data_IF_568933850165
#
_entry.id   IF_568933850165
#
_cell.length_a   1.000
_cell.length_b   1.000
_cell.length_c   1.000
_cell.angle_alpha   90.00
_cell.angle_beta   90.00
_cell.angle_gamma   90.00
#
_symmetry.space_group_name_H-M   'P 1'
#
loop_
_entity.id
_entity.type
_entity.pdbx_description
1 polymer ?
#
# COMPACT_ATOMS: atom_id res chain seq x y z
N UNK A 1 -6.07 9.91 4.18
CA UNK A 1 -5.32 10.80 6.26
C UNK A 1 -4.67 11.48 4.79
N UNK A 2 -3.81 11.72 4.09
CA UNK A 2 -2.74 12.75 3.63
C UNK A 2 -3.65 13.67 3.10
N UNK A 3 -4.66 13.41 2.10
CA UNK A 3 -5.58 14.15 1.36
C UNK A 3 -6.47 14.59 2.11
N UNK A 4 -6.99 14.45 3.12
CA UNK A 4 -7.85 15.39 4.23
C UNK A 4 -6.90 16.27 5.01
N UNK A 5 -5.55 16.09 4.95
CA UNK A 5 -4.59 17.34 5.64
C UNK A 5 -4.50 18.05 4.31
N UNK A 6 -4.28 17.43 3.59
CA UNK A 6 -3.61 18.41 2.35
C UNK A 6 -5.15 19.58 1.34
N UNK A 7 -6.08 19.21 1.76
CA UNK A 7 -7.55 19.50 1.63
C UNK A 7 -7.60 20.43 2.22
N UNK A 8 -7.63 20.47 3.73
CA UNK A 8 -7.36 21.37 4.92
C UNK A 8 -6.63 22.62 4.49
N UNK A 9 -5.36 22.32 4.36
CA UNK A 9 -4.19 23.17 3.90
C UNK A 9 -4.70 24.18 2.86
N UNK A 10 -5.08 23.82 1.79
CA UNK A 10 -5.61 24.33 0.88
C UNK A 10 -7.22 25.22 1.03
N UNK A 11 -7.98 24.51 2.04
CA UNK A 11 -9.25 25.13 1.81
C UNK A 11 -10.60 24.42 1.04
N UNK A 12 -10.09 23.21 0.72
CA UNK A 12 -10.77 22.49 -0.29
C UNK A 12 -11.68 21.49 0.35
N UNK A 13 -13.20 21.56 0.32
CA UNK A 13 -13.73 20.45 0.68
C UNK A 13 -13.84 19.10 -0.18
N UNK A 14 -13.61 18.10 0.55
CA UNK A 14 -13.06 16.80 0.50
C UNK A 14 -14.30 15.85 0.77
N UNK A 15 -14.85 15.05 0.08
CA UNK A 15 -15.33 14.00 0.41
C UNK A 15 -14.24 12.82 0.07
N UNK A 16 -14.25 11.57 1.26
CA UNK A 16 -13.45 9.99 0.83
C UNK A 16 -13.87 9.12 1.47
N UNK A 17 -14.27 8.32 0.41
CA UNK A 17 -15.07 7.09 0.39
C UNK A 17 -14.35 6.22 0.30
N UNK A 18 -14.57 4.96 1.82
CA UNK A 18 -13.70 3.87 1.79
C UNK A 18 -14.58 2.76 2.51
N UNK A 19 -14.53 1.46 2.76
CA UNK A 19 -14.83 0.48 2.83
C UNK A 19 -15.58 0.42 4.24
N UNK A 20 -16.52 0.08 4.95
CA UNK A 20 -16.71 0.12 6.36
C UNK A 20 -15.81 -0.80 7.28
N UNK A 21 -15.08 -1.67 6.71
CA UNK A 21 -13.98 -2.56 7.47
C UNK A 21 -13.02 -1.79 7.90
N UNK A 22 -12.92 -0.59 7.51
CA UNK A 22 -11.62 0.59 7.35
C UNK A 22 -11.72 0.91 9.67
N UNK A 23 -10.41 0.70 9.61
CA UNK A 23 -10.19 0.96 11.22
C UNK A 23 -10.76 2.48 11.49
N UNK A 24 -11.61 2.61 13.06
CA UNK A 24 -11.70 3.91 13.21
C UNK A 24 -10.88 5.28 13.39
N UNK A 25 -9.63 5.10 13.53
CA UNK A 25 -8.62 5.89 13.91
C UNK A 25 -8.57 6.26 12.58
N UNK A 26 -8.92 5.73 11.14
CA UNK A 26 -8.75 6.36 10.22
C UNK A 26 -9.75 7.00 9.66
N UNK A 27 -10.79 7.02 9.96
CA UNK A 27 -11.92 7.51 10.04
C UNK A 27 -12.30 8.92 10.91
N UNK A 28 -11.81 8.81 12.21
CA UNK A 28 -11.99 9.87 13.18
C UNK A 28 -10.71 10.83 12.55
N UNK A 29 -9.02 10.11 11.92
CA UNK A 29 -8.12 11.13 11.59
C UNK A 29 -8.82 12.15 10.55
N UNK A 30 -9.96 11.43 9.37
CA UNK A 30 -9.70 12.50 8.39
C UNK A 30 -10.87 13.32 8.61
N UNK A 31 -11.96 12.98 9.22
CA UNK A 31 -12.87 14.02 10.05
C UNK A 31 -12.47 14.92 11.01
N UNK A 32 -11.03 14.37 11.94
CA UNK A 32 -10.64 15.78 12.55
C UNK A 32 -10.11 16.78 11.70
N UNK A 33 -9.24 16.14 10.31
CA UNK A 33 -8.93 17.05 9.33
C UNK A 33 -10.13 18.17 8.15
N UNK A 34 -11.46 17.46 8.95
CA UNK A 34 -12.63 18.56 8.28
C UNK A 34 -13.14 17.54 6.91
N UNK A 35 -12.94 16.45 6.46
CA UNK A 35 -12.97 15.57 5.87
C UNK A 35 -14.07 15.00 5.91
N UNK A 36 -15.26 14.84 4.66
CA UNK A 36 -16.42 14.36 4.85
C UNK A 36 -15.99 12.54 4.47
N UNK A 37 -16.39 11.60 5.43
CA UNK A 37 -16.10 10.40 5.37
C UNK A 37 -17.19 9.49 4.61
N UNK A 38 -17.35 8.56 3.40
CA UNK A 38 -18.78 8.10 3.21
C UNK A 38 -18.00 6.84 3.55
N UNK A 39 -18.70 5.79 4.18
CA UNK A 39 -18.50 4.22 4.21
C UNK A 39 -18.89 3.73 3.28
N UNK A 40 -18.66 2.32 2.69
CA UNK A 40 -19.72 1.46 1.49
C UNK A 40 -19.40 0.47 2.22
N UNK A 41 -19.87 -0.75 1.48
CA UNK A 41 -20.02 -1.74 1.72
C UNK A 41 -18.36 -2.63 1.22
N UNK A 42 -17.91 -2.26 0.49
CA UNK A 42 -16.52 -3.09 -0.11
C UNK A 42 -15.79 -1.97 -0.79
N UNK A 43 -14.26 -2.30 -1.34
CA UNK A 43 -13.55 -1.60 -1.94
C UNK A 43 -14.13 -0.75 -3.35
N UNK A 44 -14.77 -2.06 -3.97
CA UNK A 44 -15.40 -1.94 -5.36
C UNK A 44 -16.43 -0.66 -5.24
N UNK A 45 -17.42 -1.10 -4.25
CA UNK A 45 -18.71 0.13 -4.62
C UNK A 45 -18.22 1.37 -3.94
N UNK A 46 -16.93 1.56 -3.33
CA UNK A 46 -16.54 2.91 -3.31
C UNK A 46 -15.66 3.61 -4.42
N UNK A 47 -15.27 2.52 -5.03
CA UNK A 47 -14.71 3.40 -6.50
C UNK A 47 -15.90 3.65 -7.48
N UNK A 48 -16.87 2.46 -7.54
CA UNK A 48 -17.88 2.89 -8.14
C UNK A 48 -18.74 3.96 -7.74
N UNK A 49 -19.33 4.44 -6.48
CA UNK A 49 -19.94 5.53 -5.88
C UNK A 49 -19.24 6.49 -6.12
N UNK A 50 -17.22 6.64 -6.06
CA UNK A 50 -16.67 8.30 -6.29
C UNK A 50 -16.79 8.21 -7.91
N UNK A 51 -16.74 7.61 -8.61
CA UNK A 51 -16.80 7.46 -10.32
C UNK A 51 -18.30 8.21 -10.48
N UNK A 52 -19.50 7.39 -10.04
CA UNK A 52 -20.43 8.22 -10.35
C UNK A 52 -20.31 9.55 -9.65
N UNK A 53 -20.12 10.17 -8.82
CA UNK A 53 -20.09 11.27 -8.20
C UNK A 53 -19.61 12.19 -9.15
N UNK A 54 -18.07 12.09 -9.84
CA UNK A 54 -17.21 12.88 -10.35
C UNK A 54 -18.38 12.99 -11.50
N UNK A 55 -18.74 12.24 -12.38
CA UNK A 55 -19.90 12.28 -13.56
C UNK A 55 -19.92 13.07 -14.05
N UNK A 56 -21.13 13.72 -12.66
CA UNK A 56 -21.90 14.85 -12.95
C UNK A 56 -21.11 16.17 -13.26
N UNK A 57 -19.57 16.05 -12.79
CA UNK A 57 -18.38 17.59 -12.94
C UNK A 57 -18.45 18.67 -11.56
N UNK A 58 -19.38 18.09 -10.40
CA UNK A 58 -19.53 18.43 -9.23
C UNK A 58 -18.22 18.01 -8.27
N UNK A 59 -17.77 17.40 -8.20
CA UNK A 59 -16.20 16.37 -8.02
C UNK A 59 -15.34 16.46 -9.08
N UNK A 60 -14.22 16.67 -8.51
CA UNK A 60 -12.89 16.43 -9.10
C UNK A 60 -12.00 15.08 -7.99
N UNK A 61 -12.44 14.03 -9.21
CA UNK A 61 -11.88 12.60 -8.91
C UNK A 61 -10.36 12.64 -8.63
N UNK A 62 -9.50 12.63 -7.86
CA UNK A 62 -8.19 12.41 -7.99
C UNK A 62 -7.77 11.03 -8.26
N UNK A 63 -8.68 9.60 -8.69
CA UNK A 63 -8.59 8.35 -9.38
C UNK A 63 -7.19 8.05 -8.41
N UNK A 64 -6.83 7.41 -7.29
CA UNK A 64 -5.54 7.19 -7.46
C UNK A 64 -5.04 5.53 -8.13
N UNK A 65 -6.19 5.04 -8.47
CA UNK A 65 -6.08 3.69 -9.14
C UNK A 65 -5.61 3.81 -10.67
N UNK A 66 -5.88 5.20 -11.24
CA UNK A 66 -5.49 6.06 -12.35
C UNK A 66 -4.89 6.57 -12.96
N UNK A 67 -4.58 7.47 -11.95
CA UNK A 67 -3.25 8.94 -11.79
C UNK A 67 -2.16 8.22 -11.67
N UNK A 68 -1.52 8.83 -12.28
CA UNK A 68 0.00 8.50 -13.04
C UNK A 68 0.88 9.07 -12.17
N UNK A 69 0.79 10.08 -11.00
CA UNK A 69 1.32 10.71 -10.21
C UNK A 69 1.75 10.12 -9.05
N UNK A 70 0.81 8.71 -8.71
CA UNK A 70 0.68 8.20 -7.62
C UNK A 70 2.05 7.36 -7.63
N UNK A 71 2.25 6.68 -8.96
CA UNK A 71 3.53 5.91 -9.41
C UNK A 71 4.73 6.48 -9.39
N UNK A 72 4.58 8.05 -9.82
CA UNK A 72 5.26 9.10 -10.07
C UNK A 72 5.84 9.85 -8.84
N UNK A 73 5.40 9.62 -7.62
CA UNK A 73 6.05 10.09 -6.87
C UNK A 73 6.54 9.23 -6.22
N UNK A 74 6.60 7.42 -6.50
CA UNK A 74 7.65 6.70 -5.69
C UNK A 74 8.82 6.43 -6.86
N UNK A 75 8.30 7.11 -8.06
CA UNK A 75 9.70 7.06 -9.14
C UNK A 75 10.70 7.78 -8.49
N UNK A 76 10.31 9.00 -8.18
CA UNK A 76 10.93 10.83 -7.98
C UNK A 76 11.54 10.18 -6.29
N UNK A 77 11.02 9.48 -5.85
CA UNK A 77 11.30 9.85 -4.12
C UNK A 77 11.43 8.33 -3.62
N UNK A 78 10.89 7.36 -3.48
CA UNK A 78 11.14 5.85 -2.93
C UNK A 78 11.84 5.31 -3.09
N UNK A 79 12.26 5.14 -4.59
CA UNK A 79 13.00 4.61 -5.93
C UNK A 79 14.76 5.09 -5.21
N UNK A 80 14.54 6.71 -5.96
CA UNK A 80 16.39 7.09 -5.56
C UNK A 80 16.86 6.80 -3.53
N UNK A 81 15.83 7.22 -3.12
CA UNK A 81 15.77 6.79 -1.58
C UNK A 81 16.61 5.58 -1.13
N UNK A 82 15.66 4.25 -1.58
CA UNK A 82 16.26 2.90 -1.73
C UNK A 82 17.22 2.86 -2.27
N UNK A 83 17.98 3.34 -3.12
CA UNK A 83 18.62 3.22 -4.26
C UNK A 83 20.15 3.71 -3.26
N UNK A 84 20.00 4.69 -3.11
CA UNK A 84 20.69 6.07 -2.36
C UNK A 84 21.47 5.39 -0.96
N UNK A 85 20.22 4.50 -0.01
CA UNK A 85 20.27 3.52 1.10
C UNK A 85 21.01 2.35 1.68
N UNK A 86 20.65 1.91 0.53
CA UNK A 86 21.57 0.29 0.14
C UNK A 86 22.64 0.87 -0.18
N UNK A 87 23.33 1.85 -0.79
CA UNK A 87 24.45 1.98 -1.80
C UNK A 87 24.46 1.17 -3.13
N UNK A 88 23.53 1.06 -3.70
CA UNK A 88 23.08 0.55 -5.07
C UNK A 88 23.41 -0.65 -5.14
N UNK A 89 23.21 -1.81 -3.87
CA UNK A 89 23.26 -2.79 -3.64
C UNK A 89 21.91 -3.73 -3.07
N UNK A 90 21.17 -2.85 -3.62
CA UNK A 90 19.70 -3.45 -3.26
C UNK A 90 19.32 -4.74 -4.66
N UNK A 91 19.17 -5.95 -4.01
CA UNK A 91 19.18 -6.53 -4.96
C UNK A 91 17.39 -7.39 -4.86
N UNK A 92 16.53 -7.45 -4.29
CA UNK A 92 15.24 -7.26 -4.30
C UNK A 92 14.23 -6.61 -3.49
N UNK A 93 13.62 -5.93 -4.01
CA UNK A 93 12.38 -4.69 -3.28
C UNK A 93 11.20 -5.57 -3.11
N UNK A 94 10.33 -5.36 -1.94
CA UNK A 94 9.51 -6.27 -1.72
C UNK A 94 8.17 -5.22 -1.14
N UNK A 95 6.95 -5.39 -1.75
CA UNK A 95 5.81 -4.14 -1.68
C UNK A 95 4.87 -4.92 -1.85
N UNK A 96 3.85 -4.43 -0.40
CA UNK A 96 2.03 -5.25 -0.53
C UNK A 96 2.06 -4.09 -1.78
N UNK A 97 0.62 -5.11 -2.75
CA UNK A 97 -0.28 -4.21 -3.87
C UNK A 97 -1.21 -3.98 -3.48
N UNK A 98 -1.76 -2.75 -2.91
CA UNK A 98 -3.04 -2.19 -2.74
C UNK A 98 -3.59 -0.99 -4.28
N UNK A 99 -2.61 -0.39 -4.72
CA UNK A 99 -3.12 1.00 -5.50
C UNK A 99 -2.19 0.22 -6.30
N UNK A 100 -0.79 -0.13 -6.23
CA UNK A 100 0.34 -0.89 -6.55
C UNK A 100 1.22 0.58 -7.10
N UNK A 101 0.83 1.72 -7.02
CA UNK A 101 1.41 3.26 -7.12
C UNK A 101 3.05 2.74 -6.44
N UNK A 102 3.38 2.30 -5.33
CA UNK A 102 4.38 1.83 -4.59
C UNK A 102 5.76 0.84 -6.27
N UNK A 103 4.86 -0.09 -5.84
CA UNK A 103 5.74 -1.00 -6.54
C UNK A 103 5.58 -0.66 -8.07
N UNK A 104 5.12 -0.04 -8.51
CA UNK A 104 5.09 0.55 -9.89
C UNK A 104 5.95 1.59 -10.05
N UNK A 105 5.98 2.38 -9.29
CA UNK A 105 7.44 3.63 -9.26
C UNK A 105 8.51 3.13 -8.87
N UNK A 106 8.68 2.25 -8.02
CA UNK A 106 10.06 1.77 -7.41
C UNK A 106 10.25 0.80 -8.49
N UNK A 107 9.79 0.04 -8.93
CA UNK A 107 10.20 -0.80 -10.37
C UNK A 107 10.92 -0.26 -11.35
N UNK A 108 10.16 0.94 -11.83
CA UNK A 108 10.53 1.68 -12.76
C UNK A 108 12.14 2.15 -12.38
N UNK A 109 12.01 2.94 -11.64
CA UNK A 109 13.35 3.97 -10.90
C UNK A 109 14.77 2.49 -10.54
N UNK A 110 14.13 1.45 -10.25
CA UNK A 110 15.34 0.39 -10.21
C UNK A 110 15.97 -0.27 -10.71
N UNK A 111 15.42 -0.71 -11.84
CA UNK A 111 15.04 -1.80 -12.97
C UNK A 111 15.93 -0.64 -14.11
N UNK A 112 16.12 0.55 -14.14
CA UNK A 112 16.37 1.58 -15.23
C UNK A 112 18.30 1.47 -14.25
N UNK A 113 18.33 1.42 -13.22
CA UNK A 113 19.43 1.42 -12.59
C UNK A 113 20.30 -0.09 -12.53
N UNK A 114 19.47 -1.11 -12.23
CA UNK A 114 20.06 -2.16 -12.36
C UNK A 114 19.07 -3.55 -12.99
N UNK A 115 18.45 -4.12 -14.19
CA UNK A 115 17.99 -4.95 -14.38
C UNK A 115 17.55 -6.29 -13.63
N UNK A 116 18.52 -6.43 -12.66
CA UNK A 116 18.59 -7.59 -12.12
C UNK A 116 17.83 -7.53 -10.92
N UNK A 117 17.37 -6.62 -10.62
CA UNK A 117 16.89 -6.20 -8.84
C UNK A 117 15.77 -7.12 -9.17
N UNK A 118 15.17 -7.64 -8.65
CA UNK A 118 13.87 -8.85 -8.22
C UNK A 118 12.89 -7.49 -7.61
N UNK A 119 11.77 -7.50 -8.71
CA UNK A 119 10.54 -7.01 -8.13
C UNK A 119 9.69 -8.00 -7.26
N UNK A 120 9.15 -7.62 -5.80
CA UNK A 120 8.16 -8.96 -5.84
C UNK A 120 7.23 -8.32 -5.32
N UNK A 121 6.12 -8.58 -6.02
CA UNK A 121 4.86 -8.22 -4.70
C UNK A 121 4.05 -8.69 -4.21
N UNK A 122 3.30 -8.60 -3.05
CA UNK A 122 2.68 -9.19 -2.10
C UNK A 122 1.03 -8.91 -2.15
N UNK A 123 0.74 -10.36 -2.44
CA UNK A 123 -1.04 -10.12 -1.94
C UNK A 123 -1.30 -10.84 -0.85
N UNK A 124 -2.66 -11.00 -0.69
CA UNK A 124 -3.45 -11.93 -0.52
C UNK A 124 -3.96 -13.19 -0.45
N UNK A 125 -3.79 -14.11 0.17
CA UNK A 125 -4.39 -15.60 -0.27
C UNK A 125 -5.85 -14.81 -0.55
N UNK A 126 -6.28 -16.09 -0.96
CA UNK A 126 -8.04 -16.70 -1.65
C UNK A 126 -8.53 -16.35 0.02
N UNK A 127 -9.65 -15.66 0.36
CA UNK A 127 -10.12 -15.43 1.89
C UNK A 127 -9.41 -15.15 2.42
N UNK A 128 -8.18 -14.49 2.74
CA UNK A 128 -7.63 -13.88 3.43
C UNK A 128 -7.55 -12.09 3.60
N UNK A 129 -8.00 -11.36 4.22
CA UNK A 129 -8.37 -10.02 4.35
C UNK A 129 -7.51 -9.62 4.94
N UNK A 130 -6.37 -8.42 4.32
CA UNK A 130 -5.53 -7.67 4.84
C UNK A 130 -5.49 -6.30 4.40
N UNK A 131 -5.73 -5.29 5.56
CA UNK A 131 -5.97 -4.22 5.40
C UNK A 131 -4.49 -3.39 4.61
N UNK A 132 -5.12 -3.05 3.45
CA UNK A 132 -3.86 -2.09 2.36
C UNK A 132 -3.23 -3.45 1.35
N UNK A 133 -3.26 -4.29 1.41
CA UNK A 133 -3.05 -5.27 0.62
C UNK A 133 -4.21 -5.83 -0.29
N UNK A 134 -4.64 -6.21 -1.66
CA UNK A 134 -5.74 -6.56 -2.25
C UNK A 134 -5.04 -7.43 -3.42
N UNK A 135 -6.03 -8.29 -4.02
CA UNK A 135 -5.84 -8.99 -4.91
C UNK A 135 -7.03 -8.67 -5.26
N UNK A 136 -7.13 -7.77 -6.53
CA UNK A 136 -7.65 -7.55 -7.56
C UNK A 136 -8.56 -8.24 -8.55
N UNK A 137 -10.11 -8.41 -8.97
CA UNK A 137 -10.65 -8.80 -9.62
C UNK A 137 -10.54 -8.25 -10.97
N UNK A 138 -10.36 -8.45 -12.29
CA UNK A 138 -9.74 -8.54 -13.33
C UNK A 138 -10.29 -6.92 -13.77
N UNK A 139 -11.87 -6.73 -13.42
CA UNK A 139 -12.57 -5.60 -13.54
C UNK A 139 -11.73 -4.38 -12.93
N UNK A 140 -11.41 -4.83 -11.73
CA UNK A 140 -10.88 -3.62 -10.98
C UNK A 140 -9.64 -3.72 -11.06
N UNK A 141 -8.95 -4.00 -11.84
CA UNK A 141 -7.29 -3.96 -11.54
C UNK A 141 -6.92 -2.75 -11.71
N UNK A 142 -6.10 -1.71 -11.10
CA UNK A 142 -5.82 -0.04 -11.07
C UNK A 142 -4.97 -0.62 -12.46
N UNK A 143 -4.94 0.88 -13.49
CA UNK A 143 -4.94 1.13 -15.06
C UNK A 143 -3.84 1.59 -14.42
N UNK A 144 -2.76 1.76 -13.50
CA UNK A 144 -1.84 2.30 -13.34
C UNK A 144 -0.48 0.48 -13.65
N UNK A 145 -1.37 -0.46 -12.70
CA UNK A 145 -0.78 -1.28 -12.72
C UNK A 145 -0.08 -2.41 -14.50
N UNK A 146 1.32 -2.51 -14.22
CA UNK A 146 1.90 -2.98 -15.47
C UNK A 146 2.30 -4.57 -14.54
N UNK A 147 2.08 -5.16 -14.57
CA UNK A 147 1.93 -6.95 -14.60
C UNK A 147 3.92 -7.11 -14.71
N UNK A 148 4.14 -6.94 -15.93
CA UNK A 148 5.53 -7.37 -16.50
C UNK A 148 6.46 -6.80 -15.81
N UNK A 149 6.02 -5.85 -14.75
CA UNK A 149 7.08 -5.05 -13.75
C UNK A 149 7.61 -5.89 -12.51
N UNK A 150 6.31 -6.81 -12.33
CA UNK A 150 6.42 -7.46 -11.17
C UNK A 150 7.54 -9.33 -11.24
N UNK A 151 8.58 -9.02 -11.15
CA UNK A 151 8.80 -10.60 -11.48
C UNK A 151 8.62 -11.60 -10.86
N UNK A 152 7.97 -11.71 -9.31
CA UNK A 152 7.23 -12.39 -8.34
C UNK A 152 6.12 -12.07 -7.79
N UNK A 153 5.12 -12.58 -7.58
CA UNK A 153 3.83 -12.66 -6.86
C UNK A 153 4.24 -13.60 -5.64
N UNK A 154 4.34 -13.26 -4.58
CA UNK A 154 4.09 -13.97 -3.03
C UNK A 154 2.73 -13.99 -2.40
N UNK A 155 2.06 -14.78 -2.05
CA UNK A 155 0.86 -15.08 -1.27
C UNK A 155 1.10 -14.90 0.22
N UNK A 156 0.32 -14.12 0.79
CA UNK A 156 0.40 -14.05 1.98
C UNK A 156 -1.44 -14.00 3.03
N UNK A 157 -1.07 -15.50 3.77
CA UNK A 157 -2.47 -15.33 4.79
C UNK A 157 -2.73 -13.61 5.69
N UNK A 158 -3.86 -14.04 6.39
CA UNK A 158 -4.03 -12.77 6.96
C UNK A 158 -2.89 -13.42 8.47
N UNK A 159 -3.12 -14.55 8.66
CA UNK A 159 -2.52 -14.85 9.92
C UNK A 159 -0.60 -14.64 10.04
N UNK A 160 -0.03 -14.89 8.91
CA UNK A 160 1.35 -14.58 8.90
C UNK A 160 1.29 -13.36 9.03
N UNK A 161 0.71 -12.38 8.17
CA UNK A 161 0.76 -10.80 8.64
C UNK A 161 0.45 -10.36 9.71
N UNK A 162 -0.52 -11.01 10.32
CA UNK A 162 -0.85 -10.32 11.65
C UNK A 162 0.31 -11.05 12.70
N UNK A 163 1.28 -12.41 12.64
CA UNK A 163 2.10 -12.59 13.58
C UNK A 163 3.19 -11.92 12.89
N UNK A 164 3.46 -11.24 11.66
CA UNK A 164 5.14 -10.90 11.12
C UNK A 164 4.65 -9.15 11.33
N UNK A 165 3.40 -8.93 11.87
CA UNK A 165 3.14 -7.02 12.30
C UNK A 165 3.65 -7.23 14.20
N UNK A 166 2.68 -8.45 14.94
CA UNK A 166 3.49 -8.64 15.74
C UNK A 166 4.80 -8.94 16.46
N UNK A 167 5.26 -9.47 15.42
CA UNK A 167 7.02 -9.88 15.65
C UNK A 167 7.85 -8.18 15.17
N UNK A 168 7.50 -8.01 14.32
CA UNK A 168 8.45 -6.27 14.37
C UNK A 168 7.98 -5.44 15.29
N UNK A 169 7.17 -5.34 16.05
CA UNK A 169 6.47 -4.53 17.20
C UNK A 169 7.68 -5.39 18.65
N UNK A 170 7.64 -6.58 18.92
CA UNK A 170 7.97 -6.80 19.77
C UNK A 170 9.64 -7.35 19.91
N UNK A 171 10.06 -7.29 18.50
CA UNK A 171 11.33 -8.07 18.11
C UNK A 171 12.18 -7.13 17.98
N UNK A 172 11.87 -5.91 16.93
CA UNK A 172 12.59 -4.78 16.24
C UNK A 172 12.14 -3.97 16.93
N UNK A 173 11.32 -3.50 17.24
CA UNK A 173 10.57 -2.14 17.64
C UNK A 173 9.94 -1.60 16.67
N UNK A 174 9.60 -1.78 15.67
CA UNK A 174 8.45 -1.18 14.48
C UNK A 174 6.94 -1.52 14.50
N UNK A 175 6.42 -0.04 15.33
CA UNK A 175 5.17 -0.55 14.85
C UNK A 175 4.80 -0.16 14.11
N UNK A 176 4.11 -1.02 13.09
CA UNK A 176 3.59 -1.01 11.99
C UNK A 176 2.43 -1.36 11.68
N UNK A 177 2.06 -1.51 10.70
CA UNK A 177 0.38 -1.94 10.41
C UNK A 177 0.57 -3.12 9.56
N UNK A 178 -0.77 -3.92 9.37
CA UNK A 178 -0.64 -5.67 9.35
C UNK A 178 0.15 -5.57 7.34
N UNK A 179 -0.41 -4.36 6.60
CA UNK A 179 0.28 -4.80 4.95
C UNK A 179 2.09 -4.24 5.53
N UNK A 180 2.65 -4.17 6.29
CA UNK A 180 3.82 -3.85 6.69
C UNK A 180 4.18 -5.36 6.98
N UNK A 181 3.62 -5.91 8.02
CA UNK A 181 3.82 -7.09 8.12
C UNK A 181 3.92 -8.47 7.43
N UNK A 182 2.81 -7.94 6.42
CA UNK A 182 2.56 -8.99 4.78
C UNK A 182 4.00 -8.91 4.14
N UNK A 183 4.54 -7.85 4.07
CA UNK A 183 6.01 -7.68 2.85
C UNK A 183 6.65 -7.86 3.54
N UNK A 184 6.75 -7.84 5.34
CA UNK A 184 7.73 -8.13 6.14
C UNK A 184 8.01 -9.77 5.97
N UNK A 185 6.56 -10.66 6.44
CA UNK A 185 6.53 -11.92 6.14
C UNK A 185 6.98 -12.46 4.42
N UNK A 186 6.65 -12.37 3.40
CA UNK A 186 7.27 -11.99 1.91
C UNK A 186 8.47 -11.78 1.96
N UNK A 187 9.11 -11.09 2.69
CA UNK A 187 10.89 -10.67 2.69
C UNK A 187 11.56 -11.93 3.06
N UNK A 188 11.22 -12.08 4.54
CA UNK A 188 11.61 -13.05 5.25
C UNK A 188 11.34 -14.50 4.43
N UNK A 189 10.34 -14.90 4.14
CA UNK A 189 10.27 -16.55 3.43
C UNK A 189 11.50 -16.21 2.23
N UNK A 190 11.66 -14.97 1.11
CA UNK A 190 12.70 -14.65 0.27
C UNK A 190 13.68 -14.93 0.86
N UNK A 191 13.89 -14.37 2.18
CA UNK A 191 15.45 -14.21 2.44
C UNK A 191 15.93 -15.67 2.37
N UNK A 192 15.47 -17.08 2.59
CA UNK A 192 15.61 -18.24 3.15
C UNK A 192 15.89 -18.79 2.09
N UNK A 193 15.71 -18.45 0.95
CA UNK A 193 15.74 -19.28 -0.26
C UNK A 193 17.09 -18.43 -0.85
N UNK A 194 17.38 -17.63 -0.70
CA UNK A 194 18.78 -16.85 -0.86
C UNK A 194 20.21 -17.42 0.14
N UNK A 195 20.92 -17.32 -1.11
CA UNK A 195 22.66 -17.45 -0.71
C UNK A 195 22.80 -15.92 0.39
N UNK A 196 22.70 -14.42 -0.72
CA UNK A 196 23.61 -13.48 -0.40
C UNK A 196 22.69 -12.47 -1.23
N UNK A 197 22.09 -11.23 -0.05
CA UNK A 197 21.51 -10.13 -1.16
C UNK A 197 21.21 -9.38 0.15
N UNK A 198 20.43 -8.01 -0.46
CA UNK A 198 19.71 -6.94 -0.15
C UNK A 198 18.14 -7.02 -0.36
N UNK A 199 17.41 -7.48 0.40
CA UNK A 199 15.90 -7.29 0.81
C UNK A 199 15.72 -6.18 1.05
N UNK A 200 15.19 -5.33 0.36
CA UNK A 200 14.11 -4.05 0.74
C UNK A 200 13.04 -4.29 0.82
N UNK A 201 12.09 -3.78 1.76
CA UNK A 201 10.68 -4.04 1.98
C UNK A 201 10.24 -2.61 2.32
N UNK A 202 8.87 -2.54 2.16
CA UNK A 202 7.62 -1.48 2.30
C UNK A 202 7.39 -1.63 4.03
N UNK A 203 7.83 -0.38 5.10
CA UNK A 203 6.94 -0.17 6.10
C UNK A 203 5.61 0.90 5.12
N UNK A 204 4.42 0.38 5.39
CA UNK A 204 3.60 1.46 4.34
C UNK A 204 3.07 1.91 5.32
N UNK A 205 2.44 1.53 6.70
CA UNK A 205 1.81 2.86 7.41
C UNK A 205 1.91 2.40 9.21
N UNK A 206 1.66 3.18 10.19
CA UNK A 206 1.79 2.97 11.71
C UNK A 206 0.69 2.17 12.63
N UNK A 207 1.15 1.40 13.05
CA UNK A 207 0.51 0.48 14.09
C UNK A 207 -0.71 1.10 15.07
N UNK A 208 -0.21 2.26 14.90
CA UNK A 208 -1.25 3.38 16.14
C UNK A 208 -2.58 3.55 15.33
N UNK A 209 -3.05 3.27 13.95
CA UNK A 209 -4.48 3.21 13.21
C UNK A 209 -4.75 1.76 13.27
N UNK A 210 -4.51 1.09 13.99
CA UNK A 210 -5.11 -0.32 14.60
C UNK A 210 -5.38 -0.49 16.02
N UNK A 211 -5.31 0.31 16.35
CA UNK A 211 -5.43 0.29 18.43
C UNK A 211 -6.78 -0.16 18.28
N UNK A 212 -7.85 0.24 17.42
CA UNK A 212 -9.52 -0.46 17.90
C UNK A 212 -9.43 -1.81 17.47
N UNK A 213 -8.80 -2.52 16.58
CA UNK A 213 -8.39 -3.77 16.25
C UNK A 213 -8.07 -4.42 17.12
N UNK A 214 -8.43 -6.15 16.86
CA UNK A 214 -7.75 -6.93 17.54
C UNK A 214 -6.10 -7.42 16.89
N UNK A 215 -5.19 -6.60 16.61
CA UNK A 215 -4.47 -6.80 15.86
C UNK A 215 -3.08 -6.83 17.10
N UNK A 216 -3.12 -5.88 17.67
CA UNK A 216 -1.74 -5.76 18.86
C UNK A 216 -2.53 -6.42 20.14
N UNK A 217 -3.71 -7.15 20.52
CA UNK A 217 -4.87 -7.85 21.48
C UNK A 217 -4.60 -9.34 21.66
#
# INVERSE_FOLDING_TARGET
IALAMIARLFELEIELIMPQNSTKERVLTMEAYGAKVVLTETMESARDYAEEKAADNAYFLLNQFANQDNWKAHYNTTGPEILRDTNGKVTHFVSSMGTTGTIMGVSRYLKEQNKNIQIVGCQPTDGSSIPGIRKWPEAYLPKIFEKERVDRVVEVTQDNAVQMTRRLAREEAVFAGMSSGGATWAAVELAKELKEGIIVCIICDRGDRYLSSDLFG
#
